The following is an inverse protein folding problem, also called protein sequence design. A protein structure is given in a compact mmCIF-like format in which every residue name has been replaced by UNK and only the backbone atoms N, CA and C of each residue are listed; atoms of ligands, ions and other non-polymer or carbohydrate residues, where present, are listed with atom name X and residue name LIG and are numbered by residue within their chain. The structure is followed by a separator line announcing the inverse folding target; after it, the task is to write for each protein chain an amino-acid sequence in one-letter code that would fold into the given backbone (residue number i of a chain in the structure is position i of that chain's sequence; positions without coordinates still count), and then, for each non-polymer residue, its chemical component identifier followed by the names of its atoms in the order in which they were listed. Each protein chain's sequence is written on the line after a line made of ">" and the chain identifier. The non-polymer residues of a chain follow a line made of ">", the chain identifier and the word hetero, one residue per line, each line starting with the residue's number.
data_IF_844913433475
#
_entry.id   IF_844913433475
#
_cell.length_a   1.000
_cell.length_b   1.000
_cell.length_c   1.000
_cell.angle_alpha   90.00
_cell.angle_beta   90.00
_cell.angle_gamma   90.00
#
_symmetry.space_group_name_H-M   'P 1'
#
loop_
_entity.id
_entity.type
_entity.pdbx_description
1 polymer ?
#
# COMPACT_ATOMS: atom_id res chain seq x y z
N UNK A 1 16.26 19.75 -7.83
CA UNK A 1 15.83 18.77 -8.59
C UNK A 1 15.04 17.95 -7.62
N UNK A 2 13.98 17.59 -7.45
CA UNK A 2 13.23 16.52 -6.40
C UNK A 2 12.91 15.26 -7.20
N UNK A 3 13.80 14.29 -6.35
CA UNK A 3 13.62 13.06 -6.24
C UNK A 3 12.34 12.32 -6.14
N UNK A 4 12.00 11.58 -6.83
CA UNK A 4 10.36 10.74 -6.77
C UNK A 4 11.12 9.63 -5.69
N UNK A 5 9.93 9.13 -5.12
CA UNK A 5 10.12 8.20 -3.84
C UNK A 5 9.86 6.88 -4.57
N UNK A 6 8.62 6.86 -5.79
CA UNK A 6 8.55 5.54 -6.36
C UNK A 6 8.65 6.31 -8.00
N UNK A 7 9.55 5.78 -8.02
CA UNK A 7 10.23 6.16 -9.47
C UNK A 7 10.22 4.92 -10.74
N UNK A 8 10.61 4.94 -11.77
CA UNK A 8 10.82 3.77 -12.68
C UNK A 8 11.73 3.00 -12.02
N UNK A 9 12.65 3.36 -11.38
CA UNK A 9 13.27 1.96 -10.49
C UNK A 9 12.64 1.31 -9.46
N UNK A 10 11.94 1.44 -8.89
CA UNK A 10 10.74 1.21 -8.24
C UNK A 10 9.48 0.46 -8.89
N UNK A 11 9.53 0.73 -10.84
CA UNK A 11 8.41 0.17 -10.95
C UNK A 11 9.13 -1.24 -11.77
N UNK A 12 10.31 -1.34 -11.94
CA UNK A 12 11.50 -1.62 -12.02
C UNK A 12 11.36 -3.35 -11.78
N UNK A 13 11.55 -2.78 -10.59
CA UNK A 13 11.76 -3.72 -9.14
C UNK A 13 10.90 -3.80 -8.96
N UNK A 14 9.86 -3.59 -9.13
CA UNK A 14 8.80 -4.56 -9.15
C UNK A 14 7.94 -5.95 -10.17
N UNK A 15 8.90 -5.22 -11.31
CA UNK A 15 8.43 -6.14 -12.56
C UNK A 15 9.18 -7.22 -12.46
N UNK A 16 10.69 -7.22 -12.07
CA UNK A 16 11.97 -8.18 -11.26
C UNK A 16 11.26 -8.76 -10.76
N UNK A 17 10.39 -8.40 -9.20
CA UNK A 17 9.66 -9.38 -8.21
C UNK A 17 8.76 -9.93 -8.97
N UNK A 18 7.95 -9.74 -9.89
CA UNK A 18 6.88 -10.53 -10.37
C UNK A 18 7.70 -11.45 -11.19
N UNK A 19 8.57 -11.44 -11.86
CA UNK A 19 9.55 -12.19 -13.04
C UNK A 19 9.86 -13.38 -11.87
N UNK A 20 10.19 -13.47 -11.32
CA UNK A 20 10.80 -14.27 -10.32
C UNK A 20 10.00 -15.06 -9.66
N UNK A 21 10.68 -16.56 -9.42
CA UNK A 21 10.23 -17.47 -8.49
C UNK A 21 10.56 -17.51 -7.43
N UNK A 22 12.09 -17.01 -6.96
CA UNK A 22 12.98 -17.11 -6.29
C UNK A 22 12.76 -16.40 -4.78
N UNK A 23 12.70 -16.81 -3.96
CA UNK A 23 11.77 -16.13 -2.73
C UNK A 23 12.49 -15.78 -2.18
N UNK A 24 14.27 -15.75 -1.72
CA UNK A 24 15.45 -15.17 -1.35
C UNK A 24 15.83 -13.29 -2.17
N UNK A 25 15.73 -13.69 -3.22
CA UNK A 25 15.76 -12.76 -4.32
C UNK A 25 14.40 -11.63 -4.53
N UNK A 26 13.37 -12.12 -4.37
CA UNK A 26 11.93 -11.26 -3.67
C UNK A 26 12.28 -10.54 -2.84
N UNK A 27 12.64 -11.40 -1.88
CA UNK A 27 12.79 -10.79 -0.27
C UNK A 27 13.81 -9.70 -0.41
N UNK A 28 14.99 -9.84 -1.48
CA UNK A 28 15.96 -9.02 -1.62
C UNK A 28 16.05 -7.65 -1.55
N UNK A 29 15.32 -7.41 -3.23
CA UNK A 29 14.64 -7.06 -4.02
C UNK A 29 13.56 -5.88 -3.48
N UNK A 30 12.68 -6.42 -2.61
CA UNK A 30 11.83 -5.88 -1.72
C UNK A 30 11.97 -5.02 -0.79
N UNK A 31 13.00 -5.31 0.12
CA UNK A 31 13.97 -4.74 0.86
C UNK A 31 14.67 -3.81 0.47
N UNK A 32 15.34 -3.67 -0.52
CA UNK A 32 15.97 -2.70 -1.12
C UNK A 32 15.72 -1.56 -2.10
N UNK A 33 14.37 -2.10 -2.54
CA UNK A 33 14.12 -0.88 -3.69
C UNK A 33 12.66 -0.70 -3.62
N UNK A 34 11.86 -2.00 -3.04
CA UNK A 34 10.10 -1.72 -2.82
C UNK A 34 9.93 -1.37 -1.37
N UNK A 35 10.44 -1.69 -0.45
CA UNK A 35 9.59 -1.39 0.71
C UNK A 35 9.73 0.27 1.22
N UNK A 36 10.43 1.03 0.65
CA UNK A 36 10.56 2.52 1.13
C UNK A 36 9.51 3.71 0.19
N UNK A 37 9.47 2.81 -0.55
CA UNK A 37 8.45 3.29 -1.57
C UNK A 37 6.68 3.05 -1.24
N UNK A 38 6.82 1.82 -1.06
CA UNK A 38 5.32 1.55 -0.44
C UNK A 38 4.93 2.34 0.82
N UNK A 39 6.33 2.48 1.83
CA UNK A 39 6.13 3.18 3.11
C UNK A 39 5.95 4.47 2.85
N UNK A 40 6.45 5.15 2.27
CA UNK A 40 6.01 6.28 1.90
C UNK A 40 4.96 7.04 1.00
N UNK A 41 4.40 5.96 0.44
CA UNK A 41 3.66 6.09 -0.35
C UNK A 41 2.32 6.16 0.39
N UNK A 42 2.25 5.07 1.38
CA UNK A 42 1.13 4.86 2.63
C UNK A 42 0.73 5.92 3.20
N UNK A 43 2.15 6.75 3.96
CA UNK A 43 1.96 7.48 4.75
C UNK A 43 1.40 8.73 3.94
N UNK A 44 1.52 9.03 2.75
CA UNK A 44 1.62 9.93 2.08
C UNK A 44 -0.57 10.20 1.76
N UNK A 45 -0.88 8.50 1.40
CA UNK A 45 -2.31 8.50 1.28
C UNK A 45 -3.74 8.93 2.35
N UNK A 46 -2.48 8.25 3.45
CA UNK A 46 -2.99 7.98 4.77
C UNK A 46 -3.57 9.98 5.40
N UNK A 47 -2.04 10.67 5.26
CA UNK A 47 -1.91 12.11 5.69
C UNK A 47 -2.65 12.65 4.44
N UNK A 48 -2.79 12.67 3.88
CA UNK A 48 -3.76 13.66 2.47
C UNK A 48 -5.08 13.29 2.54
N UNK A 49 -5.84 11.94 3.32
CA UNK A 49 -7.18 11.36 3.51
C UNK A 49 -7.56 11.62 4.71
N UNK A 50 -7.04 11.49 5.22
CA UNK A 50 -7.09 12.17 6.83
C UNK A 50 -8.09 11.25 7.58
N UNK A 51 -8.25 10.23 7.11
CA UNK A 51 -9.22 9.02 7.75
C UNK A 51 -9.43 9.08 9.03
N UNK A 52 -10.78 9.35 9.29
CA UNK A 52 -11.10 9.82 10.79
C UNK A 52 -11.65 8.85 11.72
N UNK A 53 -11.88 7.60 11.43
CA UNK A 53 -12.16 5.90 12.56
C UNK A 53 -11.16 5.27 12.68
N UNK A 54 -10.16 5.39 12.66
CA UNK A 54 -9.20 4.33 12.73
C UNK A 54 -9.33 4.26 14.41
N UNK A 55 -8.91 3.14 15.17
CA UNK A 55 -9.02 3.07 16.77
C UNK A 55 -7.56 2.76 16.26
N UNK A 56 -6.64 2.55 15.50
CA UNK A 56 -5.32 2.01 15.56
C UNK A 56 -4.05 3.07 15.13
N UNK A 57 -3.32 3.09 15.93
CA UNK A 57 -1.94 3.98 15.75
C UNK A 57 -1.81 3.87 14.45
N UNK A 58 -1.12 5.49 13.90
CA UNK A 58 -0.77 5.93 12.38
C UNK A 58 -0.15 4.35 11.73
N UNK A 59 1.33 4.03 12.68
CA UNK A 59 1.86 3.01 12.22
C UNK A 59 1.61 1.98 12.05
N UNK A 60 0.18 1.23 12.68
CA UNK A 60 -0.20 -0.09 12.54
C UNK A 60 -1.24 0.27 11.32
N UNK A 61 -1.69 1.26 11.61
CA UNK A 61 -2.35 1.51 9.97
C UNK A 61 -1.50 1.44 8.79
N UNK A 62 -0.67 2.43 8.68
CA UNK A 62 0.80 1.72 7.94
C UNK A 62 1.11 0.95 7.29
N UNK A 63 1.22 -0.34 8.23
CA UNK A 63 2.04 -0.82 8.35
C UNK A 63 0.79 -2.34 7.63
N UNK A 64 -0.39 -2.09 8.05
CA UNK A 64 -1.06 -2.77 7.60
C UNK A 64 -1.54 -2.85 6.25
N UNK A 65 -1.86 -1.11 5.92
CA UNK A 65 -1.64 -1.14 4.27
C UNK A 65 -0.47 -1.36 3.63
N UNK A 66 0.76 -1.55 4.18
CA UNK A 66 1.87 -2.19 3.10
C UNK A 66 2.04 -3.44 3.08
N UNK A 67 1.54 -4.23 4.11
CA UNK A 67 1.04 -5.55 3.86
C UNK A 67 0.17 -6.09 3.14
N UNK A 68 -0.81 -5.56 2.83
CA UNK A 68 -1.44 -5.55 1.76
C UNK A 68 -1.44 -5.46 0.37
N UNK A 69 -0.41 -3.91 0.09
CA UNK A 69 0.10 -4.45 -1.52
C UNK A 69 1.20 -5.02 -1.19
N UNK A 70 1.93 -5.73 -0.37
CA UNK A 70 2.68 -7.41 -0.96
C UNK A 70 2.17 -8.13 -1.19
N UNK A 71 1.19 -8.34 -0.41
CA UNK A 71 -0.02 -9.67 -0.72
C UNK A 71 -0.52 -9.08 -2.15
N UNK A 72 -0.36 -8.23 -2.94
CA UNK A 72 -1.01 -7.83 -4.01
C UNK A 72 -0.19 -7.42 -5.41
N UNK A 73 1.13 -7.55 -5.14
CA UNK A 73 2.56 -7.31 -5.96
C UNK A 73 2.01 -8.14 -7.02
N UNK A 74 1.53 -9.36 -7.18
CA UNK A 74 1.94 -10.16 -8.00
C UNK A 74 0.51 -10.77 -8.95
N UNK A 75 -0.56 -9.35 -8.21
CA UNK A 75 -1.47 -9.35 -9.16
C UNK A 75 -0.75 -7.94 -10.41
N UNK A 76 0.17 -7.22 -10.00
CA UNK A 76 0.09 -5.90 -11.44
C UNK A 76 0.76 -6.51 -12.30
N UNK A 77 0.32 -5.94 -13.29
CA UNK A 77 0.74 -6.63 -14.69
C UNK A 77 1.10 -5.48 -15.67
N UNK A 78 2.65 -5.06 -16.00
CA UNK A 78 2.64 -3.59 -16.11
C UNK A 78 2.39 -3.53 -17.82
N UNK A 79 2.06 -5.15 -18.37
CA UNK A 79 1.76 -4.87 -19.98
C UNK A 79 0.07 -4.21 -19.97
N UNK A 80 -0.51 -4.03 -19.21
CA UNK A 80 -1.86 -3.73 -18.91
C UNK A 80 -1.75 -2.21 -19.09
N UNK A 81 -0.86 -1.28 -19.06
CA UNK A 81 -0.68 -0.11 -19.51
C UNK A 81 -0.31 1.03 -18.40
N UNK A 82 -0.87 0.30 -16.94
CA UNK A 82 -0.73 1.17 -15.80
C UNK A 82 0.94 1.10 -15.41
N UNK A 83 0.74 2.08 -14.81
CA UNK A 83 1.89 2.40 -13.90
C UNK A 83 2.17 1.42 -12.30
N UNK A 84 3.32 1.30 -12.02
CA UNK A 84 2.96 0.39 -10.62
C UNK A 84 2.58 1.85 -9.46
N UNK A 85 3.04 3.06 -9.71
CA UNK A 85 2.21 3.84 -8.78
C UNK A 85 0.98 4.07 -8.24
N UNK A 86 0.39 4.37 -10.09
CA UNK A 86 -0.96 4.34 -10.66
C UNK A 86 -1.87 3.17 -9.65
N UNK A 87 -1.21 1.72 -9.63
CA UNK A 87 -1.94 1.06 -9.46
C UNK A 87 -2.22 0.63 -8.21
N UNK A 88 -0.58 0.57 -7.36
CA UNK A 88 -0.84 0.84 -5.97
C UNK A 88 -1.29 1.67 -5.00
N UNK A 89 -0.94 2.94 -5.66
CA UNK A 89 -1.97 4.24 -4.90
C UNK A 89 -3.44 3.84 -5.08
N UNK A 90 -4.06 3.60 -5.89
CA UNK A 90 -5.53 3.32 -6.14
C UNK A 90 -5.49 1.78 -5.08
N UNK A 91 -4.78 1.11 -4.92
CA UNK A 91 -4.86 -0.73 -4.05
C UNK A 91 -4.92 0.40 -2.49
N UNK A 92 -4.24 1.09 -2.25
CA UNK A 92 -3.87 1.49 -1.01
C UNK A 92 -5.03 2.69 -0.87
N UNK A 93 -5.46 3.00 -1.47
CA UNK A 93 -6.53 4.24 -1.15
C UNK A 93 -7.85 3.37 -0.98
N UNK A 94 -8.16 2.08 -2.04
CA UNK A 94 -9.37 1.55 -1.55
C UNK A 94 -9.28 0.67 -0.33
N UNK A 95 -8.55 0.27 -0.44
CA UNK A 95 -8.26 -0.88 1.45
C UNK A 95 -8.41 0.59 2.46
N UNK A 96 -8.27 1.82 2.75
CA UNK A 96 -7.93 2.73 3.65
C UNK A 96 -9.62 2.86 3.45
N UNK A 97 -10.13 3.09 2.76
CA UNK A 97 -11.60 3.99 2.11
C UNK A 97 -12.30 2.61 3.11
N UNK A 98 -12.28 1.47 2.66
CA UNK A 98 -12.83 0.12 3.40
C UNK A 98 -12.63 -0.51 4.58
N UNK A 99 -11.25 -0.29 5.27
CA UNK A 99 -11.00 -0.18 6.51
C UNK A 99 -11.60 0.79 7.24
N UNK A 100 -11.60 2.54 6.70
CA UNK A 100 -12.17 3.51 7.53
C UNK A 100 -13.48 3.17 7.47
N UNK A 101 -14.37 2.93 6.47
CA UNK A 101 -15.67 2.38 6.46
C UNK A 101 -15.73 1.05 7.18
N UNK A 102 -15.10 0.13 7.51
CA UNK A 102 -15.57 -0.66 8.69
C UNK A 102 -15.87 -0.08 10.24
N UNK A 103 -14.36 0.52 10.00
CA UNK A 103 -14.22 0.89 11.96
C UNK A 103 -15.38 2.38 11.79
N UNK A 104 -15.91 2.82 10.98
CA UNK A 104 -17.33 3.88 11.19
C UNK A 104 -18.85 2.66 11.47
N UNK A 105 -18.50 1.86 10.75
CA UNK A 105 -19.66 1.27 10.89
C UNK A 105 -19.58 0.48 12.54
N UNK A 106 -19.18 0.19 12.81
CA UNK A 106 -18.14 -1.03 14.44
C UNK A 106 -18.78 0.33 14.89
N UNK A 107 -18.56 1.77 14.92
CA UNK A 107 -18.30 2.68 16.38
C UNK A 107 -19.70 3.21 16.23
N UNK A 108 -20.54 2.85 15.47
CA UNK A 108 -22.35 3.11 14.46
C UNK A 108 -22.68 2.12 15.51
N UNK A 109 -22.63 1.06 15.46
CA UNK A 109 -23.11 -0.26 16.03
C UNK A 109 -22.82 -0.27 17.88
N UNK A 110 -21.78 -0.14 18.04
CA UNK A 110 -21.35 0.12 19.08
C UNK A 110 -22.19 1.03 19.68
N UNK A 111 -22.19 2.51 19.09
CA UNK A 111 -22.83 3.53 19.58
C UNK A 111 -24.49 2.97 20.14
N UNK A 112 -24.79 2.51 19.42
CA UNK A 112 -26.51 1.74 19.16
C UNK A 112 -26.48 1.11 20.20
N UNK A 113 -26.04 -0.04 20.50
CA UNK A 113 -25.69 -0.87 21.48
C UNK A 113 -25.85 -0.58 23.06
N UNK A 114 -24.71 0.60 23.55
CA UNK A 114 -24.89 1.35 24.56
C UNK A 114 -26.19 2.27 24.26
#
# INVERSE_FOLDING_TARGET
>A
KKKLYFDEEVQNAIIEYNSSDNYSFRNKIYSKKIHAAFDKLCENIINTFKFSYFDEPFEEVKNSVISFLVMNIHKYDHTKGAKAFSYFSIVAKNYLILHNNNNYKKFKTHDKIS
#
